data_IF_567581066796
#
_entry.id   IF_567581066796
#
_cell.length_a   1.000
_cell.length_b   1.000
_cell.length_c   1.000
_cell.angle_alpha   90.00
_cell.angle_beta   90.00
_cell.angle_gamma   90.00
#
_symmetry.space_group_name_H-M   'P 1'
#
loop_
_entity.id
_entity.type
_entity.pdbx_description
1 polymer ?
#
# COMPACT_ATOMS: atom_id res chain seq x y z
N UNK A 1 18.35 -46.76 -15.81
CA UNK A 1 18.68 -45.55 -16.56
C UNK A 1 17.44 -44.61 -17.00
N UNK A 2 16.40 -45.30 -17.93
CA UNK A 2 15.33 -44.49 -17.74
C UNK A 2 14.32 -43.44 -17.25
N UNK A 3 14.09 -44.52 -15.82
CA UNK A 3 13.56 -44.25 -14.45
C UNK A 3 14.40 -42.59 -13.60
N UNK A 4 15.46 -42.39 -14.11
CA UNK A 4 16.48 -41.30 -13.63
C UNK A 4 15.77 -40.23 -14.37
N UNK A 5 15.84 -40.09 -15.69
CA UNK A 5 15.30 -39.29 -16.59
C UNK A 5 14.09 -38.91 -15.97
N UNK A 6 13.24 -39.92 -16.04
CA UNK A 6 11.96 -39.26 -15.66
C UNK A 6 11.78 -38.75 -14.25
N UNK A 7 12.93 -38.98 -13.09
CA UNK A 7 12.70 -38.08 -11.97
C UNK A 7 13.53 -36.88 -12.57
N UNK A 8 14.11 -36.45 -13.48
CA UNK A 8 14.70 -35.02 -13.96
C UNK A 8 13.64 -34.14 -14.62
N UNK A 9 12.87 -35.04 -15.27
CA UNK A 9 11.67 -34.10 -16.07
C UNK A 9 10.95 -33.59 -14.37
N UNK A 10 10.08 -34.63 -13.70
CA UNK A 10 9.67 -34.46 -12.52
C UNK A 10 9.89 -33.61 -11.97
N UNK A 11 11.16 -33.16 -11.65
CA UNK A 11 11.79 -32.09 -10.73
C UNK A 11 11.58 -30.75 -11.54
N UNK A 12 12.17 -30.99 -12.79
CA UNK A 12 11.88 -29.67 -13.81
C UNK A 12 10.83 -29.44 -13.37
N UNK A 13 9.53 -30.10 -13.66
CA UNK A 13 8.20 -29.61 -13.81
C UNK A 13 7.71 -28.89 -12.29
N UNK A 14 8.35 -29.49 -11.18
CA UNK A 14 7.85 -28.74 -10.04
C UNK A 14 8.78 -27.89 -9.53
N UNK A 15 9.93 -27.84 -10.01
CA UNK A 15 10.79 -26.40 -9.97
C UNK A 15 10.26 -25.09 -10.80
N UNK A 16 9.82 -25.39 -12.12
CA UNK A 16 8.96 -24.43 -12.68
C UNK A 16 7.55 -24.15 -12.30
N UNK A 17 6.96 -24.64 -11.99
CA UNK A 17 5.91 -24.83 -10.99
C UNK A 17 5.55 -23.84 -9.80
N UNK A 18 7.19 -24.27 -8.69
CA UNK A 18 6.99 -23.75 -7.74
C UNK A 18 7.94 -22.22 -8.27
N UNK A 19 8.27 -21.87 -9.50
CA UNK A 19 8.85 -20.62 -9.37
C UNK A 19 7.38 -19.45 -9.96
N UNK A 20 6.98 -19.84 -11.13
CA UNK A 20 5.62 -19.48 -11.09
C UNK A 20 4.62 -19.06 -9.63
N UNK A 21 4.54 -20.12 -8.85
CA UNK A 21 3.78 -19.39 -7.80
C UNK A 21 4.59 -18.77 -7.11
N UNK A 22 5.57 -18.64 -6.62
CA UNK A 22 6.56 -17.46 -5.88
C UNK A 22 6.51 -16.15 -6.85
N UNK A 23 6.34 -15.96 -8.01
CA UNK A 23 6.38 -15.01 -8.79
C UNK A 23 4.86 -14.19 -8.90
N UNK A 24 4.05 -15.28 -8.36
CA UNK A 24 2.66 -14.96 -7.82
C UNK A 24 2.12 -14.28 -6.69
N UNK A 25 2.75 -15.13 -5.58
CA UNK A 25 2.86 -14.75 -4.01
C UNK A 25 3.18 -13.34 -4.49
N UNK A 26 4.89 -13.13 -4.97
CA UNK A 26 5.32 -11.57 -4.71
C UNK A 26 3.99 -10.59 -5.63
N UNK A 27 3.70 -10.96 -6.23
CA UNK A 27 2.54 -9.69 -7.08
C UNK A 27 1.50 -9.48 -5.92
N UNK A 28 1.16 -10.82 -5.58
CA UNK A 28 -0.44 -10.57 -4.71
C UNK A 28 0.27 -10.18 -3.52
N UNK A 29 1.02 -10.07 -2.88
CA UNK A 29 2.17 -9.47 -1.67
C UNK A 29 1.94 -7.83 -2.11
N UNK A 30 2.79 -7.62 -3.27
CA UNK A 30 3.07 -6.26 -3.32
C UNK A 30 1.50 -5.45 -3.48
N UNK A 31 0.11 -6.53 -4.28
CA UNK A 31 -0.89 -5.44 -4.33
C UNK A 31 -1.77 -5.19 -2.85
N UNK A 32 -1.70 -6.64 -2.02
CA UNK A 32 -1.87 -6.46 -0.63
C UNK A 32 -1.33 -5.20 0.20
N UNK A 33 -0.19 -4.92 0.12
CA UNK A 33 0.91 -3.90 0.85
C UNK A 33 0.45 -2.59 0.28
N UNK A 34 0.28 -2.26 -1.24
CA UNK A 34 -0.61 -1.46 -1.81
C UNK A 34 -1.94 -0.80 -1.23
N UNK A 35 -2.97 -1.93 -1.14
CA UNK A 35 -3.97 -1.89 -0.84
C UNK A 35 -4.00 -1.66 0.70
N UNK A 36 -3.57 -2.10 1.64
CA UNK A 36 -3.18 -1.67 2.90
C UNK A 36 -2.42 -0.11 2.96
N UNK A 37 -1.98 0.33 2.45
CA UNK A 37 -1.58 1.53 2.36
C UNK A 37 -2.18 2.92 1.58
N UNK A 38 -2.67 2.48 1.05
CA UNK A 38 -4.34 3.24 0.29
C UNK A 38 -5.09 3.27 1.53
N UNK A 39 -5.60 2.26 2.14
CA UNK A 39 -6.52 2.46 3.36
C UNK A 39 -5.89 2.81 4.53
N UNK A 40 -4.76 2.92 4.42
CA UNK A 40 -4.55 3.78 6.04
C UNK A 40 -3.97 5.47 5.41
N UNK A 41 -4.14 5.82 4.07
CA UNK A 41 -3.99 6.90 3.46
C UNK A 41 -5.24 7.75 3.53
N UNK A 42 -6.62 6.77 3.41
CA UNK A 42 -7.89 7.03 3.46
C UNK A 42 -8.48 7.30 4.93
N UNK A 43 -7.57 6.71 6.06
CA UNK A 43 -8.12 7.05 7.34
C UNK A 43 -7.16 8.24 7.68
N UNK A 44 -6.02 9.28 7.00
CA UNK A 44 -5.69 10.41 6.86
C UNK A 44 -6.89 11.27 7.22
N UNK A 45 -7.19 11.81 8.21
CA UNK A 45 -8.20 13.07 8.47
C UNK A 45 -7.52 14.26 7.35
N UNK A 46 -8.36 15.09 6.50
CA UNK A 46 -8.08 15.84 6.00
C UNK A 46 -7.82 16.82 6.80
N UNK A 47 -7.08 17.67 6.65
CA UNK A 47 -6.68 19.29 7.22
C UNK A 47 -7.05 20.31 6.82
N UNK A 48 -7.95 21.29 7.13
CA UNK A 48 -8.36 22.12 6.40
C UNK A 48 -7.48 23.18 6.55
N UNK A 49 -6.98 23.74 5.14
CA UNK A 49 -6.55 25.26 4.75
C UNK A 49 -7.17 26.12 5.01
N UNK A 50 -5.93 27.47 6.24
CA UNK A 50 -6.74 28.24 6.21
C UNK A 50 -5.61 29.36 6.34
N UNK A 51 -5.58 30.57 6.36
CA UNK A 51 -4.93 31.70 6.52
C UNK A 51 -4.90 32.19 8.07
N UNK A 52 -3.98 32.22 8.80
CA UNK A 52 -4.05 33.11 10.51
C UNK A 52 -4.13 34.61 9.75
N UNK A 53 -5.44 35.12 10.41
CA UNK A 53 -5.86 36.50 10.16
C UNK A 53 -5.03 37.20 11.93
N UNK A 54 -5.48 36.79 13.24
CA UNK A 54 -4.84 37.55 14.09
C UNK A 54 -5.00 36.56 15.26
N UNK A 55 -3.87 36.59 16.20
CA UNK A 55 -3.21 36.13 17.75
C UNK A 55 -4.40 36.91 18.64
N UNK A 56 -5.26 35.76 19.48
CA UNK A 56 -5.93 36.53 20.80
C UNK A 56 -5.29 35.95 22.02
N UNK A 57 -4.59 34.92 22.33
CA UNK A 57 -4.24 34.47 23.25
C UNK A 57 -2.57 33.96 22.55
N UNK A 58 -1.91 33.39 23.72
CA UNK A 58 -1.23 32.44 23.53
C UNK A 58 -1.30 30.93 22.79
N UNK A 59 -2.94 30.41 23.02
CA UNK A 59 -3.11 29.45 22.26
C UNK A 59 -4.26 29.26 21.45
N UNK A 60 -5.01 31.07 21.07
CA UNK A 60 -6.09 31.07 20.59
C UNK A 60 -5.67 31.35 19.14
N UNK A 61 -5.90 31.17 17.69
CA UNK A 61 -5.76 31.98 17.13
C UNK A 61 -7.15 32.12 15.95
N UNK A 62 -7.19 33.04 15.25
CA UNK A 62 -8.33 33.44 14.46
C UNK A 62 -8.23 32.82 12.79
N UNK A 63 -8.67 31.96 12.66
CA UNK A 63 -8.12 31.23 11.35
C UNK A 63 -9.62 31.87 10.30
N UNK A 64 -8.99 31.93 9.30
CA UNK A 64 -10.12 31.89 7.99
C UNK A 64 -9.99 30.51 7.16
N UNK A 65 -11.02 30.20 6.79
CA UNK A 65 -11.04 29.18 6.34
C UNK A 65 -10.82 29.76 4.55
N UNK A 66 -10.65 28.77 3.37
CA UNK A 66 -10.25 28.84 2.04
C UNK A 66 -11.60 28.61 1.55
N UNK A 67 -12.48 27.80 2.09
CA UNK A 67 -13.79 27.46 1.77
C UNK A 67 -14.80 28.13 3.07
N UNK A 68 -15.44 29.12 2.69
CA UNK A 68 -16.20 30.10 3.70
C UNK A 68 -16.71 29.22 4.71
N UNK A 69 -17.29 30.20 5.70
CA UNK A 69 -18.15 30.20 7.29
C UNK A 69 -19.20 28.98 7.12
N UNK A 70 -18.96 27.91 6.52
CA UNK A 70 -20.01 27.02 7.41
C UNK A 70 -19.74 26.06 8.51
#
# INVERSE_FOLDING_TARGET
LPDYRKKLLEHKDVHVRLKEMRDQLKDLTKQYDKSENDLKALQSVGQIVGEVLQQLTEEKFIVKATNGPR
#
